data_IF_592085543314
#
_entry.id   IF_592085543314
#
_cell.length_a   1.000
_cell.length_b   1.000
_cell.length_c   1.000
_cell.angle_alpha   90.00
_cell.angle_beta   90.00
_cell.angle_gamma   90.00
#
_symmetry.space_group_name_H-M   'P 1'
#
loop_
_entity.id
_entity.type
_entity.pdbx_description
1 polymer ?
#
# COMPACT_ATOMS: atom_id res chain seq x y z
N UNK A 1 7.60 -11.82 8.82
CA UNK A 1 6.74 -10.82 9.29
C UNK A 1 7.13 -9.53 9.23
N UNK A 2 8.86 -9.60 9.19
CA UNK A 2 9.83 -8.62 9.28
C UNK A 2 9.95 -7.98 8.13
N UNK A 3 10.43 -8.34 7.23
CA UNK A 3 10.53 -8.25 5.74
C UNK A 3 9.06 -7.95 5.40
N UNK A 4 8.20 -8.67 5.34
CA UNK A 4 6.44 -7.88 4.53
C UNK A 4 6.21 -7.22 5.08
N UNK A 5 6.47 -6.59 6.47
CA UNK A 5 6.29 -5.03 7.08
C UNK A 5 7.06 -4.15 6.02
N UNK A 6 8.67 -4.64 6.31
CA UNK A 6 9.57 -3.09 5.58
C UNK A 6 9.48 -3.06 3.62
N UNK A 7 9.01 -4.43 3.33
CA UNK A 7 8.97 -4.16 2.18
C UNK A 7 7.20 -3.13 1.99
N UNK A 8 6.25 -3.35 2.93
CA UNK A 8 4.76 -2.88 2.49
C UNK A 8 4.91 -1.08 2.97
N UNK A 9 5.81 -0.88 4.42
CA UNK A 9 6.05 0.43 4.73
C UNK A 9 6.66 1.16 3.38
N UNK A 10 7.86 0.64 2.50
CA UNK A 10 8.40 1.17 1.59
C UNK A 10 7.31 1.40 0.42
N UNK A 11 6.99 0.77 0.23
CA UNK A 11 5.59 1.04 -0.81
C UNK A 11 4.60 1.47 -1.01
N UNK A 12 3.90 1.83 0.37
CA UNK A 12 3.29 3.29 1.22
C UNK A 12 3.72 4.30 0.84
N UNK A 13 5.45 4.29 1.24
CA UNK A 13 5.63 5.89 1.54
C UNK A 13 6.01 6.13 0.22
N UNK A 14 6.81 5.26 -0.88
CA UNK A 14 6.68 5.86 -2.19
C UNK A 14 5.59 5.85 -2.69
N UNK A 15 4.51 5.23 -2.80
CA UNK A 15 3.43 5.55 -3.30
C UNK A 15 2.29 7.09 -2.72
N UNK A 16 3.01 7.29 -1.64
CA UNK A 16 2.34 9.10 -1.12
C UNK A 16 3.48 10.06 -1.44
N UNK A 17 4.93 9.73 -1.41
CA UNK A 17 5.11 10.57 -2.43
C UNK A 17 5.43 10.71 -3.75
N UNK A 18 5.09 9.98 -4.47
CA UNK A 18 4.24 10.02 -5.78
C UNK A 18 2.98 11.04 -5.83
N UNK A 19 1.65 10.22 -4.65
CA UNK A 19 0.91 11.04 -5.23
C UNK A 19 1.09 12.06 -4.69
N UNK A 20 1.61 12.78 -3.50
CA UNK A 20 1.99 13.98 -3.09
C UNK A 20 2.69 15.20 -4.20
N UNK A 21 3.75 14.39 -5.19
CA UNK A 21 4.10 14.97 -6.18
C UNK A 21 3.28 15.57 -7.23
N UNK A 22 2.46 14.51 -7.15
CA UNK A 22 1.60 15.01 -8.54
C UNK A 22 0.17 15.93 -7.82
N UNK A 23 -0.32 15.68 -6.73
CA UNK A 23 -1.24 16.92 -6.02
C UNK A 23 -0.50 18.22 -5.34
N UNK A 24 0.61 18.57 -5.24
CA UNK A 24 1.42 19.79 -5.58
C UNK A 24 2.51 19.89 -6.58
N UNK A 25 2.31 19.31 -7.31
CA UNK A 25 2.61 19.66 -8.67
C UNK A 25 4.73 19.70 -8.77
N UNK A 26 5.08 18.87 -8.14
CA UNK A 26 6.59 19.44 -7.61
C UNK A 26 7.84 18.55 -8.50
N UNK A 27 7.02 17.35 -9.47
CA UNK A 27 7.98 17.05 -10.15
C UNK A 27 8.91 16.01 -9.53
N UNK A 28 8.53 15.47 -8.83
CA UNK A 28 9.60 14.45 -7.93
C UNK A 28 10.05 12.97 -8.43
N UNK A 29 11.37 13.28 -8.39
CA UNK A 29 11.94 11.83 -9.56
C UNK A 29 12.58 11.45 -8.07
N UNK A 30 11.80 10.16 -8.66
CA UNK A 30 11.84 8.90 -7.05
C UNK A 30 12.92 8.28 -6.98
N UNK A 31 14.07 8.04 -8.73
CA UNK A 31 15.16 8.19 -8.41
C UNK A 31 16.41 8.96 -7.43
N UNK A 32 16.00 9.98 -7.37
CA UNK A 32 16.91 11.35 -6.81
C UNK A 32 16.56 11.17 -5.52
N UNK A 33 15.34 10.77 -4.93
CA UNK A 33 14.94 10.80 -3.84
C UNK A 33 15.54 9.50 -3.34
N UNK A 34 15.38 7.70 -3.80
CA UNK A 34 16.07 6.74 -3.51
C UNK A 34 17.41 6.55 -3.64
N UNK A 35 17.87 7.66 -4.56
CA UNK A 35 19.65 8.11 -4.53
C UNK A 35 20.30 8.48 -3.19
N UNK A 36 19.53 9.49 -2.92
CA UNK A 36 19.79 10.42 -1.47
C UNK A 36 20.10 9.24 -0.38
N UNK A 37 18.90 8.47 -0.48
CA UNK A 37 18.48 7.32 0.77
C UNK A 37 19.69 6.14 0.99
N UNK A 38 20.56 6.14 -0.46
CA UNK A 38 21.54 4.77 -0.41
C UNK A 38 22.70 5.05 0.31
N UNK A 39 22.95 6.53 0.57
CA UNK A 39 24.42 6.70 1.31
C UNK A 39 24.13 7.51 2.72
N UNK A 40 24.22 6.84 3.95
CA UNK A 40 24.66 7.86 4.93
C UNK A 40 23.48 8.28 5.44
N UNK A 41 22.42 7.61 5.24
CA UNK A 41 20.91 7.65 5.97
C UNK A 41 20.28 6.63 6.98
N UNK A 42 19.80 7.11 7.87
CA UNK A 42 19.17 6.08 8.81
C UNK A 42 18.33 4.75 8.07
N UNK A 43 17.57 4.57 7.17
CA UNK A 43 17.00 3.71 6.70
C UNK A 43 17.91 3.41 5.26
N UNK A 44 18.71 3.88 5.07
CA UNK A 44 20.27 2.67 4.17
C UNK A 44 20.29 1.30 4.50
N UNK A 45 20.12 0.98 2.79
CA UNK A 45 19.77 -0.98 2.97
C UNK A 45 19.55 -1.22 2.00
N UNK A 46 20.18 -2.66 1.52
CA UNK A 46 19.56 -3.53 0.21
C UNK A 46 18.41 -3.17 -0.31
N UNK A 47 17.18 -2.79 0.40
CA UNK A 47 16.10 -2.69 -0.39
C UNK A 47 15.99 -1.20 -0.57
N UNK A 48 16.64 -0.38 -0.40
CA UNK A 48 16.66 1.11 -1.05
C UNK A 48 17.04 0.67 -2.53
N UNK A 49 18.24 0.17 -2.56
CA UNK A 49 19.21 -0.28 -3.67
C UNK A 49 18.81 -0.86 -4.75
N UNK A 50 17.73 -1.65 -4.44
CA UNK A 50 16.93 -2.40 -4.76
C UNK A 50 15.95 -1.54 -5.41
N UNK A 51 15.25 -0.96 -4.60
CA UNK A 51 14.37 0.24 -5.12
C UNK A 51 14.74 1.19 -5.92
N UNK A 52 15.77 2.00 -5.95
CA UNK A 52 16.17 2.50 -6.83
C UNK A 52 16.63 2.48 -8.20
N UNK A 53 16.99 0.93 -8.39
CA UNK A 53 16.88 0.01 -9.56
C UNK A 53 15.58 -0.25 -10.36
N UNK A 54 15.07 -0.48 -8.93
CA UNK A 54 13.25 -0.78 -10.05
C UNK A 54 12.78 0.52 -10.34
N UNK A 55 13.00 1.83 -9.56
CA UNK A 55 12.30 2.91 -10.59
C UNK A 55 12.98 3.92 -11.55
N UNK A 56 14.72 2.95 -11.64
CA UNK A 56 15.81 3.40 -12.80
C UNK A 56 14.93 2.27 -13.74
N UNK A 57 14.86 1.61 -14.17
CA UNK A 57 14.58 0.81 -14.88
C UNK A 57 12.71 0.77 -15.33
N UNK A 58 12.25 0.98 -14.52
CA UNK A 58 10.46 1.55 -14.72
C UNK A 58 9.90 2.63 -13.67
N UNK A 59 10.18 3.46 -14.93
CA UNK A 59 10.14 5.20 -14.04
C UNK A 59 8.66 5.34 -13.80
N UNK A 60 7.57 4.63 -14.64
CA UNK A 60 6.22 5.05 -14.59
C UNK A 60 5.59 3.55 -13.52
N UNK A 61 6.52 3.13 -12.44
CA UNK A 61 5.81 2.33 -11.86
C UNK A 61 4.65 2.71 -10.75
N UNK A 62 3.81 2.26 -11.31
CA UNK A 62 2.12 3.00 -9.96
C UNK A 62 2.53 2.78 -9.18
N UNK A 63 2.77 1.16 -8.66
CA UNK A 63 3.16 0.50 -7.28
C UNK A 63 4.02 0.00 -7.38
N UNK A 64 4.89 -0.14 -6.03
CA UNK A 64 6.03 -1.17 -6.23
C UNK A 64 5.42 -2.79 -5.75
N UNK A 65 4.34 -3.25 -5.42
CA UNK A 65 4.22 -4.33 -5.55
C UNK A 65 3.45 -4.99 -6.62
N UNK A 66 3.28 -4.08 -7.59
CA UNK A 66 3.78 -4.50 -9.28
C UNK A 66 4.77 -5.11 -10.39
N UNK A 67 5.44 -4.48 -9.35
CA UNK A 67 6.69 -5.08 -9.68
C UNK A 67 6.98 -6.55 -9.61
N UNK A 68 7.73 -7.49 -10.79
CA UNK A 68 7.64 -8.52 -10.71
C UNK A 68 8.34 -9.34 -9.44
N UNK A 69 9.38 -9.45 -9.06
CA UNK A 69 10.23 -9.52 -7.99
C UNK A 69 9.73 -9.61 -6.74
N UNK A 70 9.58 -8.17 -7.04
CA UNK A 70 8.87 -8.13 -5.19
C UNK A 70 7.32 -8.53 -5.21
N UNK A 71 6.35 -8.80 -5.88
CA UNK A 71 5.58 -9.47 -5.74
C UNK A 71 5.63 -10.84 -5.68
N UNK A 72 6.34 -11.32 -6.05
CA UNK A 72 6.86 -12.90 -5.83
C UNK A 72 7.52 -12.83 -4.43
N UNK A 73 8.35 -12.10 -4.27
CA UNK A 73 8.63 -11.76 -3.19
C UNK A 73 7.81 -11.99 -1.63
N UNK A 74 6.46 -11.19 -2.05
CA UNK A 74 5.34 -10.93 -1.03
C UNK A 74 4.78 -12.03 -0.66
N UNK A 75 4.63 -12.98 -2.03
CA UNK A 75 3.87 -13.98 -2.21
C UNK A 75 4.66 -15.21 -1.52
N UNK A 76 5.59 -15.31 -1.46
CA UNK A 76 6.71 -16.37 -0.43
C UNK A 76 6.35 -16.31 0.57
N UNK A 77 6.78 -14.64 1.19
CA UNK A 77 7.16 -14.35 2.79
C UNK A 77 5.07 -13.80 3.74
N UNK A 78 3.69 -13.96 2.62
CA UNK A 78 2.87 -13.19 3.17
C UNK A 78 2.33 -14.48 3.85
N UNK A 79 2.09 -15.80 3.87
CA UNK A 79 1.46 -16.79 4.21
C UNK A 79 2.37 -17.21 5.35
N UNK A 80 3.58 -17.01 6.02
CA UNK A 80 3.85 -17.15 7.40
C UNK A 80 4.02 -15.56 8.08
N UNK A 81 4.27 -14.48 7.33
CA UNK A 81 3.69 -13.18 8.29
C UNK A 81 2.16 -13.27 8.73
N UNK A 82 1.18 -14.07 8.31
CA UNK A 82 -0.08 -14.31 8.70
C UNK A 82 -0.15 -15.01 9.29
N UNK A 83 0.08 -16.27 9.23
CA UNK A 83 0.34 -16.66 10.88
C UNK A 83 0.83 -16.14 12.39
N UNK A 84 2.07 -15.81 12.21
CA UNK A 84 2.76 -14.87 13.37
C UNK A 84 2.16 -13.76 13.44
N UNK A 85 1.37 -12.72 12.78
CA UNK A 85 0.21 -12.20 13.30
C UNK A 85 -0.94 -12.48 13.70
N UNK A 86 -1.70 -13.84 13.51
CA UNK A 86 -2.65 -14.22 14.03
C UNK A 86 -2.26 -14.47 15.51
N UNK A 87 -1.27 -15.20 15.88
CA UNK A 87 -0.72 -15.70 16.43
C UNK A 87 -0.63 -14.60 17.87
N UNK A 88 0.27 -13.27 17.25
CA UNK A 88 0.35 -12.61 18.26
C UNK A 88 -0.97 -11.56 18.49
N UNK A 89 -1.84 -11.82 17.17
CA UNK A 89 -3.47 -11.15 18.19
C UNK A 89 -3.99 -11.68 19.26
N UNK A 90 -3.79 -13.27 18.94
CA UNK A 90 -4.22 -14.06 19.55
C UNK A 90 -3.59 -13.99 20.78
N UNK A 91 -2.18 -13.90 21.40
CA UNK A 91 -1.79 -13.32 22.54
C UNK A 91 -1.68 -12.37 22.99
N UNK A 92 -2.50 -11.48 22.35
CA UNK A 92 -2.83 -10.15 23.16
C UNK A 92 -1.51 -9.19 23.12
N UNK A 93 -0.60 -9.56 21.86
CA UNK A 93 0.80 -9.18 21.70
C UNK A 93 -0.03 -7.96 20.92
N UNK A 94 0.72 -6.57 21.25
CA UNK A 94 0.06 -5.49 19.74
C UNK A 94 1.26 -5.23 18.65
N UNK A 95 0.85 -5.76 17.98
CA UNK A 95 1.31 -5.34 16.70
C UNK A 95 0.79 -4.49 15.62
N UNK A 96 0.68 -2.95 15.61
CA UNK A 96 0.67 -2.00 15.23
C UNK A 96 0.68 -2.04 13.93
N UNK A 97 2.09 -2.12 13.50
CA UNK A 97 2.94 -1.87 12.16
C UNK A 97 1.84 -3.49 11.29
N UNK A 98 2.41 -4.52 12.11
CA UNK A 98 2.02 -5.83 11.15
C UNK A 98 0.19 -5.75 10.96
N UNK A 99 -0.34 -5.54 11.63
CA UNK A 99 -2.02 -5.55 11.72
C UNK A 99 -2.31 -4.32 10.52
N UNK A 100 -1.80 -3.22 10.40
CA UNK A 100 -2.00 -2.30 9.43
C UNK A 100 -1.52 -2.47 8.20
N UNK A 101 -0.37 -2.94 7.67
CA UNK A 101 0.15 -3.53 6.63
C UNK A 101 -0.34 -4.39 5.82
N UNK A 102 -1.05 -5.59 6.94
CA UNK A 102 -1.58 -7.10 6.01
C UNK A 102 -3.05 -6.33 5.85
N UNK A 103 -3.85 -5.66 6.39
CA UNK A 103 -4.43 -5.01 6.15
C UNK A 103 -4.87 -4.19 4.98
N UNK A 104 -3.93 -3.74 4.69
CA UNK A 104 -3.37 -2.57 3.50
C UNK A 104 -3.35 -3.40 2.43
N UNK A 105 -2.04 -4.42 2.24
CA UNK A 105 -2.11 -5.65 1.80
C UNK A 105 -3.46 -5.84 1.04
N UNK A 106 -4.55 -6.41 1.75
CA UNK A 106 -5.44 -7.13 1.12
C UNK A 106 -6.23 -5.68 0.31
N UNK A 107 -6.43 -4.76 1.29
CA UNK A 107 -7.15 -3.28 0.59
C UNK A 107 -6.92 -3.60 -1.40
N UNK A 108 -5.30 -3.50 -1.09
CA UNK A 108 -5.21 -3.25 -2.72
C UNK A 108 -5.40 -4.60 -3.44
N UNK A 109 -5.77 -5.72 -3.12
CA UNK A 109 -6.33 -6.81 -4.06
C UNK A 109 -7.65 -7.05 -4.02
N UNK A 110 -8.12 -6.40 -3.32
CA UNK A 110 -10.02 -6.34 -3.09
C UNK A 110 -10.63 -5.02 -3.62
N UNK A 111 -11.25 -6.07 -4.86
CA UNK A 111 -12.00 -4.95 -6.01
C UNK A 111 -13.13 -4.74 -5.87
N UNK A 112 -13.59 -5.07 -4.46
CA UNK A 112 -15.46 -4.60 -4.19
C UNK A 112 -14.90 -4.90 -2.48
N UNK A 113 -14.80 -3.76 -1.79
CA UNK A 113 -14.62 -3.64 -0.59
C UNK A 113 -16.11 -3.18 0.21
N UNK A 114 -15.78 -3.37 1.67
CA UNK A 114 -16.95 -3.00 1.89
C UNK A 114 -17.09 -1.46 2.23
N UNK A 115 -16.73 -0.54 1.25
CA UNK A 115 -17.27 0.61 0.88
C UNK A 115 -18.47 0.92 0.69
N UNK A 116 -19.15 -0.20 -0.02
CA UNK A 116 -20.60 -0.13 -0.27
C UNK A 116 -21.74 -0.03 0.70
N UNK A 117 -21.26 -0.44 1.93
CA UNK A 117 -21.59 -0.12 3.38
C UNK A 117 -21.42 1.14 4.05
N UNK A 118 -20.71 1.73 3.95
CA UNK A 118 -20.59 3.07 4.04
C UNK A 118 -21.31 3.87 3.67
N UNK A 119 -20.98 3.95 1.98
CA UNK A 119 -22.25 4.43 0.52
C UNK A 119 -23.90 4.54 1.25
N UNK A 120 -23.78 2.87 1.73
CA UNK A 120 -25.39 2.90 2.48
C UNK A 120 -25.61 3.60 2.63
N UNK A 121 -24.86 3.72 4.25
CA UNK A 121 -24.91 4.37 5.21
C UNK A 121 -25.16 6.25 5.70
N UNK A 122 -23.84 6.60 4.62
CA UNK A 122 -24.43 8.08 4.19
C UNK A 122 -25.20 8.47 3.86
N UNK A 123 -25.49 7.77 2.26
CA UNK A 123 -26.85 8.15 1.91
C UNK A 123 -28.46 8.33 3.14
N UNK A 124 -28.09 7.22 3.60
CA UNK A 124 -29.47 6.94 4.83
C UNK A 124 -29.34 7.91 5.59
N UNK A 125 -29.05 8.24 6.59
CA UNK A 125 -28.67 9.43 7.45
C UNK A 125 -28.70 10.77 6.78
N UNK A 126 -27.69 11.31 5.76
CA UNK A 126 -27.47 12.35 4.73
C UNK A 126 -27.70 12.55 3.32
N UNK A 127 -28.32 11.42 2.62
CA UNK A 127 -28.99 11.77 1.12
C UNK A 127 -27.72 12.46 0.78
N UNK A 128 -26.40 11.66 0.75
CA UNK A 128 -25.40 11.87 0.03
C UNK A 128 -25.37 10.84 -1.25
N UNK A 129 -26.30 10.55 -1.28
CA UNK A 129 -26.40 9.57 -2.91
C UNK A 129 -25.10 8.68 -3.12
N UNK A 130 -25.47 7.34 -3.89
CA UNK A 130 -24.33 6.53 -4.63
C UNK A 130 -24.72 6.27 -5.65
N UNK A 131 -22.88 5.45 -6.20
CA UNK A 131 -23.21 5.39 -7.92
C UNK A 131 -23.85 3.30 -7.59
N UNK A 132 -23.87 2.81 -8.45
CA UNK A 132 -24.32 1.34 -8.82
C UNK A 132 -23.70 0.81 -9.85
N UNK A 133 -22.64 -0.68 -9.88
CA UNK A 133 -22.32 -0.83 -10.77
C UNK A 133 -22.84 -1.52 -11.79
N UNK A 134 -23.99 -1.38 -11.97
CA UNK A 134 -24.89 -2.34 -12.78
C UNK A 134 -25.70 -1.08 -13.58
N UNK A 135 -25.77 0.14 -13.08
CA UNK A 135 -26.59 1.34 -13.87
C UNK A 135 -25.78 2.63 -13.50
N UNK A 136 -25.51 3.29 -14.73
CA UNK A 136 -24.85 4.90 -14.50
C UNK A 136 -26.17 5.71 -13.54
N UNK A 137 -25.11 7.03 -13.13
CA UNK A 137 -25.76 7.78 -12.57
C UNK A 137 -25.55 7.27 -11.05
N UNK A 138 -26.28 8.57 -10.10
CA UNK A 138 -26.09 8.69 -8.40
C UNK A 138 -27.76 8.49 -8.23
N UNK A 139 -28.43 7.63 -7.25
CA UNK A 139 -28.84 6.99 -6.90
C UNK A 139 -28.87 7.47 -5.39
N UNK A 140 -30.19 7.55 -4.85
CA UNK A 140 -30.43 7.72 -3.08
C UNK A 140 -31.42 6.44 -2.79
N UNK A 141 -31.57 5.82 -1.79
CA UNK A 141 -32.15 4.56 -0.82
C UNK A 141 -33.68 4.77 -0.81
#
# INVERSE_FOLDING_TARGET
MLEFNYILSFARGIALIQRGSEDFNLSVKLTEVLAAWMNGCIIESKLVFKLHKIYTEQPSLEHLLLEKSIALRIEKIQKNSRKLIALAIGNQIPINVSSNNISYFDYLKTKHSSANLIQAQRDYFGQHGFERIDKDGIFHL
#
